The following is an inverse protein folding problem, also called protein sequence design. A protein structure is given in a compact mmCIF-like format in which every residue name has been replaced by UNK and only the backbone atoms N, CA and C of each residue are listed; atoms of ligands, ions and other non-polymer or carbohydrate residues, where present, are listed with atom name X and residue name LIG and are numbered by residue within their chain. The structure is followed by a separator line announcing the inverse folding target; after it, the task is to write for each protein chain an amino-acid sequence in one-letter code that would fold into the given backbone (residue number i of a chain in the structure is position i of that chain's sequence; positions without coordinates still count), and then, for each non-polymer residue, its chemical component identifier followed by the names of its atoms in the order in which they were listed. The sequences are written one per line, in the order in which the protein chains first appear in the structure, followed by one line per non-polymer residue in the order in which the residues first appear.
data_IF_043115721235
#
_entry.id   IF_043115721235
#
_cell.length_a   1.000
_cell.length_b   1.000
_cell.length_c   1.000
_cell.angle_alpha   90.00
_cell.angle_beta   90.00
_cell.angle_gamma   90.00
#
_symmetry.space_group_name_H-M   'P 1'
#
loop_
_entity.id
_entity.type
_entity.pdbx_description
1 polymer ?
#
# COMPACT_ATOMS: atom_id res chain seq x y z
N UNK A 1 12.23 -6.62 -3.00
CA UNK A 1 10.83 -6.68 -3.74
C UNK A 1 10.35 -5.47 -4.02
N UNK A 2 10.11 -5.49 -4.65
CA UNK A 2 8.83 -4.08 -5.40
C UNK A 2 7.80 -4.26 -4.83
N UNK A 3 6.85 -2.61 -4.69
CA UNK A 3 5.32 -3.04 -4.27
C UNK A 3 4.62 -3.71 -5.12
N UNK A 4 4.64 -3.75 -6.03
CA UNK A 4 3.91 -5.00 -6.76
C UNK A 4 4.18 -5.82 -6.73
N UNK A 5 5.30 -6.54 -6.40
CA UNK A 5 5.69 -7.66 -6.50
C UNK A 5 4.97 -8.28 -5.07
N UNK A 6 4.41 -7.87 -4.23
CA UNK A 6 3.21 -7.78 -2.73
C UNK A 6 2.01 -8.48 -3.30
N UNK A 7 1.91 -9.61 -2.72
CA UNK A 7 0.59 -10.45 -2.68
C UNK A 7 -0.46 -9.61 -2.39
N UNK A 8 -2.02 -9.86 -3.02
CA UNK A 8 -2.94 -9.74 -2.72
C UNK A 8 -3.39 -9.68 -1.42
N UNK A 9 -3.62 -8.75 -0.43
CA UNK A 9 -4.29 -9.03 1.20
C UNK A 9 -3.00 -9.66 1.75
N UNK A 10 -1.55 -9.64 1.66
CA UNK A 10 -0.33 -9.71 2.13
C UNK A 10 -0.40 -8.15 2.98
N UNK A 11 -0.02 -8.55 4.32
CA UNK A 11 0.05 -7.66 5.50
C UNK A 11 1.42 -7.00 5.41
N UNK A 12 1.52 -5.70 5.62
CA UNK A 12 2.89 -4.64 5.61
C UNK A 12 2.98 -4.08 6.81
N UNK A 13 3.96 -3.74 7.44
CA UNK A 13 4.54 -2.43 7.95
C UNK A 13 4.57 -1.12 7.58
N UNK A 14 4.13 -0.30 7.79
CA UNK A 14 4.19 0.96 6.96
C UNK A 14 3.92 2.14 8.20
N UNK A 15 5.04 2.81 8.45
CA UNK A 15 5.68 3.46 9.57
C UNK A 15 5.22 3.23 10.95
N UNK A 16 5.18 1.68 10.90
CA UNK A 16 4.89 1.21 12.28
C UNK A 16 3.69 0.40 12.62
N UNK A 17 3.06 0.80 11.76
CA UNK A 17 1.34 0.91 11.18
C UNK A 17 0.89 -0.87 10.13
N UNK A 18 0.20 -1.16 10.80
CA UNK A 18 -0.48 -2.54 10.08
C UNK A 18 -1.36 -2.19 8.90
N UNK A 19 -0.90 -2.48 7.70
CA UNK A 19 -1.98 -2.24 6.73
C UNK A 19 -1.73 -3.68 5.28
N UNK A 20 -2.60 -3.83 5.57
CA UNK A 20 -3.34 -5.29 3.86
C UNK A 20 -2.89 -4.21 2.37
N UNK A 21 -2.00 -4.88 1.69
CA UNK A 21 -1.71 -4.41 0.25
C UNK A 21 -3.08 -5.00 -0.35
N UNK A 22 -3.69 -4.22 -0.43
CA UNK A 22 -4.99 -4.12 -2.25
C UNK A 22 -4.69 -4.23 -3.23
N UNK A 23 -3.43 -3.92 -3.78
CA UNK A 23 -3.05 -3.65 -5.03
C UNK A 23 -3.61 -2.12 -5.59
N UNK A 24 -3.42 -2.21 -7.02
CA UNK A 24 -3.90 -1.22 -7.48
C UNK A 24 -5.21 -0.72 -8.19
N UNK A 25 -5.95 0.05 -7.55
CA UNK A 25 -7.44 -0.10 -7.56
C UNK A 25 -7.30 1.93 -7.58
N UNK A 26 -9.20 1.32 -8.11
CA UNK A 26 -9.54 3.27 -8.60
C UNK A 26 -10.12 3.39 -7.56
N UNK A 27 -9.51 4.67 -6.76
CA UNK A 27 -10.27 5.70 -5.80
C UNK A 27 -10.43 6.55 -6.25
N UNK A 28 -11.94 7.48 -5.25
CA UNK A 28 -12.31 8.78 -6.02
C UNK A 28 -11.51 9.24 -4.59
N UNK A 29 -10.82 10.60 -5.55
CA UNK A 29 -10.52 11.43 -4.77
C UNK A 29 -10.75 12.82 -5.37
N UNK A 30 -10.99 13.25 -4.35
CA UNK A 30 -12.01 15.12 -4.61
C UNK A 30 -12.88 14.62 -6.04
N UNK A 31 -13.47 14.13 -6.11
CA UNK A 31 -14.54 13.91 -7.11
C UNK A 31 -14.39 13.21 -8.42
N UNK A 32 -12.70 13.05 -8.67
CA UNK A 32 -12.65 12.27 -9.80
C UNK A 32 -11.67 10.62 -9.73
N UNK A 33 -11.97 9.61 -10.58
CA UNK A 33 -11.42 8.27 -9.79
C UNK A 33 -9.92 8.29 -10.47
N UNK A 34 -8.76 8.10 -9.37
CA UNK A 34 -7.82 7.52 -10.00
C UNK A 34 -7.45 6.55 -9.75
N UNK A 35 -5.81 5.91 -10.41
CA UNK A 35 -5.74 4.27 -10.24
C UNK A 35 -4.43 4.81 -9.10
N UNK A 36 -4.38 4.19 -7.95
CA UNK A 36 -3.58 4.20 -6.75
C UNK A 36 -3.41 2.78 -5.99
N UNK A 37 -1.95 2.55 -5.95
CA UNK A 37 -1.71 1.38 -5.00
C UNK A 37 -2.25 1.74 -3.53
N UNK A 38 -2.99 0.74 -3.16
CA UNK A 38 -4.07 0.64 -1.56
C UNK A 38 -3.43 -0.10 -1.04
N UNK A 39 -3.30 0.35 0.47
CA UNK A 39 -2.98 0.29 1.42
C UNK A 39 -4.21 0.10 2.47
N UNK A 40 -5.03 -1.14 3.23
CA UNK A 40 -5.75 -1.02 3.57
C UNK A 40 -5.36 -0.81 5.34
N UNK A 41 -5.51 0.30 5.99
CA UNK A 41 -5.25 -0.02 7.51
C UNK A 41 -5.67 -1.14 8.36
N UNK A 42 -5.43 -1.99 8.90
CA UNK A 42 -5.92 -3.02 10.05
C UNK A 42 -6.11 -2.82 11.03
N UNK A 43 -5.51 -1.66 11.55
CA UNK A 43 -6.35 -0.22 12.68
C UNK A 43 -7.20 0.52 11.95
N UNK A 44 -7.67 0.75 13.03
CA UNK A 44 -8.76 2.70 12.80
C UNK A 44 -8.04 3.62 12.03
N UNK A 45 -7.28 3.37 11.57
CA UNK A 45 -6.42 4.61 10.74
C UNK A 45 -7.15 4.54 9.45
N UNK A 46 -6.30 5.59 8.82
CA UNK A 46 -6.62 5.75 7.61
C UNK A 46 -5.93 5.25 6.37
N UNK A 47 -7.01 4.41 5.60
CA UNK A 47 -6.08 3.66 4.32
C UNK A 47 -5.03 4.58 3.52
N UNK A 48 -4.23 3.63 3.46
CA UNK A 48 -2.64 4.69 2.48
C UNK A 48 -2.67 4.51 1.25
N UNK A 49 -2.76 5.44 0.45
CA UNK A 49 -2.85 5.82 -1.01
C UNK A 49 -1.10 6.00 -1.57
N UNK A 50 -0.64 5.16 -2.32
CA UNK A 50 0.77 5.96 -2.99
C UNK A 50 0.73 5.36 -4.42
N UNK A 51 1.11 6.64 -5.62
CA UNK A 51 1.26 6.83 -6.49
C UNK A 51 1.42 5.60 -7.64
N UNK A 52 0.89 5.15 -8.69
CA UNK A 52 0.82 3.91 -9.33
C UNK A 52 2.56 4.05 -9.90
N UNK A 53 3.13 4.50 -10.09
CA UNK A 53 4.83 4.99 -10.52
C UNK A 53 5.41 4.69 -9.17
N UNK A 54 4.98 4.67 -8.20
CA UNK A 54 5.94 3.86 -6.68
C UNK A 54 5.82 2.56 -6.90
N UNK A 55 5.30 2.12 -7.64
CA UNK A 55 4.95 0.39 -7.72
C UNK A 55 5.99 -0.36 -7.74
N UNK A 56 7.00 0.24 -8.95
CA UNK A 56 8.10 -0.07 -9.56
C UNK A 56 9.04 -0.41 -8.30
N UNK A 57 8.73 1.23 -7.07
CA UNK A 57 10.32 1.40 -6.37
C UNK A 57 10.19 0.12 -5.71
N UNK A 58 11.52 0.28 -5.03
CA UNK A 58 11.55 -1.09 -3.67
C UNK A 58 10.90 -0.94 -2.42
N UNK A 59 10.60 -2.12 -2.01
CA UNK A 59 9.61 -1.23 -0.47
C UNK A 59 10.13 -0.92 0.45
N UNK A 60 11.47 -1.27 0.97
CA UNK A 60 12.79 -0.51 1.81
C UNK A 60 12.87 0.56 1.50
N UNK A 61 12.95 1.32 -0.09
CA UNK A 61 12.37 3.04 -0.26
C UNK A 61 11.75 3.53 -0.10
N UNK A 62 10.26 3.11 0.00
CA UNK A 62 8.86 3.30 0.65
C UNK A 62 8.82 3.48 2.70
N UNK A 63 10.24 2.67 3.14
CA UNK A 63 9.46 2.40 4.50
C UNK A 63 8.52 1.35 5.05
N UNK A 64 8.18 0.50 3.57
CA UNK A 64 7.26 -0.60 3.69
C UNK A 64 8.06 -1.89 4.03
N UNK A 65 7.87 -2.40 5.67
CA UNK A 65 8.66 -3.32 5.95
C UNK A 65 7.50 -5.05 6.32
N UNK A 66 8.07 -6.46 5.98
CA UNK A 66 6.85 -7.18 6.23
C UNK A 66 6.92 -7.57 7.54
N UNK A 67 5.82 -7.80 8.06
CA UNK A 67 5.60 -8.38 9.47
C UNK A 67 6.49 -9.80 8.95
N UNK A 68 7.13 -9.83 10.52
CA UNK A 68 8.17 -10.81 10.76
C UNK A 68 7.00 -12.02 11.36
N UNK A 69 7.04 -13.19 10.86
CA UNK A 69 6.47 -14.08 11.12
C UNK A 69 6.95 -14.53 12.80
#
# INVERSE_FOLDING_TARGET
MKVTDLKLEQEVIINGFRYKYKGINKVKLSGYKVQKIVFKSLENGPDKYFDITLGHKDIKTLKIELPTK
#
